data_IF_727962342062
#
_entry.id   IF_727962342062
#
_cell.length_a   1.000
_cell.length_b   1.000
_cell.length_c   1.000
_cell.angle_alpha   90.00
_cell.angle_beta   90.00
_cell.angle_gamma   90.00
#
_symmetry.space_group_name_H-M   'P 1'
#
loop_
_entity.id
_entity.type
_entity.pdbx_description
1 polymer ?
#
# COMPACT_ATOMS: atom_id res chain seq x y z
N UNK A 1 11.97 -2.40 0.99
CA UNK A 1 10.92 -3.20 1.39
C UNK A 1 9.88 -2.39 1.89
N UNK A 2 9.02 -1.75 0.36
CA UNK A 2 8.32 -0.85 0.67
C UNK A 2 7.04 -1.31 1.49
N UNK A 3 5.90 -0.99 1.69
CA UNK A 3 4.87 -1.11 2.12
C UNK A 3 4.15 -1.73 0.69
N UNK A 4 3.45 -2.79 1.16
CA UNK A 4 2.67 -3.25 -0.35
C UNK A 4 1.99 -1.65 -0.90
N UNK A 5 1.36 -0.85 -0.49
CA UNK A 5 1.17 0.57 -0.74
C UNK A 5 2.40 1.10 -1.71
N UNK A 6 3.37 1.45 -0.51
CA UNK A 6 4.64 2.45 -1.33
C UNK A 6 5.07 1.45 -2.18
N UNK A 7 5.03 0.13 -2.54
CA UNK A 7 5.20 -0.19 -3.35
C UNK A 7 4.68 -0.19 -4.70
N UNK A 8 3.32 -0.55 -4.92
CA UNK A 8 2.46 -0.15 -6.02
C UNK A 8 2.38 1.42 -6.50
N UNK A 9 2.55 2.28 -5.20
CA UNK A 9 2.95 3.61 -5.51
C UNK A 9 4.30 4.21 -6.28
N UNK A 10 5.41 3.31 -6.01
CA UNK A 10 6.47 3.13 -6.73
C UNK A 10 6.39 2.45 -8.40
N UNK A 11 5.42 1.89 -8.30
CA UNK A 11 5.63 1.40 -9.83
C UNK A 11 4.71 2.04 -10.98
N UNK A 12 3.91 2.60 -10.09
CA UNK A 12 2.96 4.09 -10.87
C UNK A 12 4.01 5.19 -10.88
N UNK A 13 4.69 5.66 -10.23
CA UNK A 13 5.95 6.30 -10.51
C UNK A 13 6.59 6.21 -11.96
N UNK A 14 6.79 5.14 -11.48
CA UNK A 14 8.12 4.49 -13.26
C UNK A 14 6.88 4.42 -14.30
N UNK A 15 5.64 4.21 -14.25
CA UNK A 15 4.82 4.29 -15.04
C UNK A 15 4.63 5.95 -16.07
N UNK A 16 4.29 6.36 -14.67
CA UNK A 16 4.52 7.95 -15.05
C UNK A 16 5.67 8.87 -16.13
N UNK A 17 6.52 8.34 -15.11
CA UNK A 17 8.04 9.02 -15.61
C UNK A 17 8.39 8.28 -17.35
N UNK A 18 8.45 7.41 -17.28
CA UNK A 18 8.51 6.96 -18.73
C UNK A 18 7.39 7.18 -19.54
N UNK A 19 6.08 7.05 -19.31
CA UNK A 19 4.98 8.19 -20.02
C UNK A 19 5.38 9.48 -20.33
N UNK A 20 5.72 10.09 -19.11
CA UNK A 20 5.96 11.70 -19.51
C UNK A 20 7.61 11.79 -20.70
N UNK A 21 8.05 11.16 -20.32
CA UNK A 21 9.53 10.99 -21.04
C UNK A 21 8.72 10.47 -22.91
N UNK A 22 8.36 9.64 -22.95
CA UNK A 22 7.51 9.14 -24.28
C UNK A 22 6.70 10.35 -24.99
N UNK A 23 6.14 11.36 -23.96
CA UNK A 23 5.21 12.34 -24.61
C UNK A 23 6.53 13.27 -24.96
N UNK A 24 7.27 13.58 -24.54
CA UNK A 24 8.28 14.47 -24.57
C UNK A 24 9.11 14.67 -25.91
N UNK A 25 9.31 13.36 -26.17
CA UNK A 25 10.28 12.70 -27.74
C UNK A 25 9.05 12.84 -28.72
N UNK A 26 7.73 12.26 -28.35
CA UNK A 26 6.97 12.30 -29.43
C UNK A 26 6.33 13.57 -30.02
N UNK A 27 6.19 14.62 -28.64
CA UNK A 27 5.82 16.13 -29.17
C UNK A 27 7.15 17.04 -29.81
N UNK A 28 8.44 16.66 -29.66
CA UNK A 28 9.79 16.92 -30.12
C UNK A 28 9.49 16.41 -31.67
N UNK A 29 9.08 15.00 -32.21
CA UNK A 29 9.06 14.60 -33.40
C UNK A 29 7.90 15.49 -34.45
N UNK A 30 6.58 15.63 -33.76
CA UNK A 30 5.53 15.69 -33.96
C UNK A 30 5.50 17.74 -34.35
N UNK A 31 6.08 18.24 -33.56
CA UNK A 31 6.63 19.76 -33.63
C UNK A 31 7.43 20.15 -35.02
N UNK A 32 8.77 19.08 -35.57
CA UNK A 32 9.14 19.11 -36.17
C UNK A 32 8.92 18.64 -37.63
N UNK A 33 7.42 18.43 -37.57
CA UNK A 33 7.20 17.85 -38.89
C UNK A 33 6.54 19.32 -39.62
N UNK A 34 6.58 20.29 -38.90
CA UNK A 34 6.59 21.40 -38.94
C UNK A 34 7.19 22.99 -39.60
N UNK A 35 8.70 22.22 -39.58
CA UNK A 35 9.84 22.90 -39.58
C UNK A 35 10.56 22.13 -40.89
N UNK A 36 12.11 22.81 -41.40
CA UNK A 36 12.70 22.09 -42.44
C UNK A 36 13.84 20.89 -42.17
N UNK A 37 13.04 19.89 -41.32
CA UNK A 37 14.08 18.90 -40.91
C UNK A 37 13.28 17.51 -40.58
N UNK A 38 13.55 17.27 -41.76
CA UNK A 38 12.56 15.74 -41.88
C UNK A 38 13.52 14.26 -41.22
N UNK A 39 14.93 14.88 -40.51
CA UNK A 39 15.15 13.52 -39.75
C UNK A 39 14.97 13.55 -38.51
N UNK A 40 14.09 13.92 -37.95
CA UNK A 40 13.86 14.02 -36.26
C UNK A 40 13.52 12.98 -35.81
N UNK A 41 12.76 12.09 -36.07
CA UNK A 41 11.64 10.68 -36.00
C UNK A 41 12.63 9.84 -36.28
N UNK A 42 13.63 9.59 -37.03
CA UNK A 42 14.33 8.39 -37.46
C UNK A 42 15.57 8.41 -36.05
N UNK A 43 16.18 9.90 -35.70
CA UNK A 43 16.94 9.69 -35.11
C UNK A 43 16.32 9.78 -33.34
N UNK A 44 15.18 9.94 -32.88
CA UNK A 44 14.67 9.78 -31.88
C UNK A 44 14.01 8.38 -31.43
N UNK A 45 13.11 7.86 -32.49
CA UNK A 45 13.08 6.50 -32.68
C UNK A 45 13.58 5.19 -31.94
N UNK A 46 14.88 5.33 -31.81
CA UNK A 46 15.61 4.41 -30.48
C UNK A 46 15.61 4.58 -28.97
N UNK A 47 15.41 6.24 -28.73
CA UNK A 47 14.80 6.45 -27.63
C UNK A 47 13.56 6.05 -27.21
N UNK A 48 12.46 6.31 -27.93
CA UNK A 48 11.11 6.57 -27.93
C UNK A 48 10.86 4.57 -27.50
N UNK A 49 11.51 4.07 -28.18
CA UNK A 49 11.97 2.40 -27.92
C UNK A 49 11.99 2.06 -26.84
N UNK A 50 13.36 2.68 -26.53
CA UNK A 50 13.90 2.41 -24.68
C UNK A 50 12.88 2.59 -23.90
N UNK A 51 12.51 3.62 -24.01
CA UNK A 51 11.35 4.27 -23.22
C UNK A 51 10.36 3.02 -22.79
N UNK A 52 9.62 3.18 -24.02
CA UNK A 52 8.87 1.86 -24.29
C UNK A 52 8.94 0.77 -23.22
N UNK A 53 9.73 0.09 -24.02
CA UNK A 53 10.44 -0.73 -23.11
C UNK A 53 10.11 -0.91 -21.63
N UNK A 54 10.49 0.53 -20.67
CA UNK A 54 10.79 0.56 -19.81
C UNK A 54 9.34 0.69 -19.37
N UNK A 55 8.39 1.38 -20.18
CA UNK A 55 6.93 1.53 -19.89
C UNK A 55 6.43 0.37 -19.84
N UNK A 56 6.16 -0.59 -20.72
CA UNK A 56 5.96 -1.88 -20.55
C UNK A 56 6.87 -2.52 -19.39
N UNK A 57 7.13 -2.83 -19.22
CA UNK A 57 8.14 -3.32 -18.05
C UNK A 57 7.09 -3.12 -17.07
N UNK A 58 7.72 -1.45 -16.88
CA UNK A 58 6.62 -0.76 -15.52
C UNK A 58 5.22 -0.71 -15.38
N UNK A 59 4.36 -1.07 -16.42
CA UNK A 59 2.83 -1.02 -16.72
C UNK A 59 2.52 -2.86 -16.34
N UNK A 60 3.23 -3.92 -16.73
CA UNK A 60 3.11 -5.16 -16.44
C UNK A 60 3.39 -5.40 -14.85
N UNK A 61 4.26 -4.73 -14.49
CA UNK A 61 4.74 -5.01 -13.15
C UNK A 61 3.61 -4.50 -11.92
N UNK A 62 3.24 -3.05 -12.47
CA UNK A 62 1.85 -2.59 -11.31
C UNK A 62 1.00 -3.07 -11.51
N UNK A 63 0.44 -3.37 -12.77
CA UNK A 63 -0.90 -4.51 -12.93
C UNK A 63 -0.91 -5.70 -11.90
N UNK A 64 0.66 -6.42 -12.46
CA UNK A 64 0.97 -7.79 -11.44
C UNK A 64 0.86 -7.79 -10.03
N UNK A 65 1.05 -6.77 -9.45
CA UNK A 65 1.61 -6.21 -8.03
C UNK A 65 0.08 -6.00 -7.83
N UNK A 66 -1.08 -5.88 -8.36
CA UNK A 66 -2.52 -4.81 -7.68
C UNK A 66 -3.19 -6.24 -7.21
N UNK A 67 -4.24 -5.93 -6.55
CA UNK A 67 -4.94 -7.02 -5.95
C UNK A 67 -5.81 -7.30 -6.90
N UNK A 68 -6.41 -9.05 -6.94
CA UNK A 68 -7.35 -9.96 -7.65
C UNK A 68 -8.61 -9.33 -7.51
N UNK A 69 -9.05 -8.82 -6.46
CA UNK A 69 -10.07 -8.44 -6.07
C UNK A 69 -10.63 -7.13 -6.32
N UNK A 70 -9.90 -6.18 -6.75
CA UNK A 70 -9.39 -4.73 -7.09
C UNK A 70 -10.16 -4.31 -8.19
N UNK A 71 -11.72 -3.78 -8.03
CA UNK A 71 -12.14 -3.11 -9.09
C UNK A 71 -11.65 -1.78 -9.88
N UNK A 72 -10.96 -2.38 -10.76
CA UNK A 72 -10.51 -1.56 -11.85
C UNK A 72 -10.25 -1.89 -13.33
N UNK A 73 -10.62 -2.52 -13.59
CA UNK A 73 -10.87 -3.87 -15.00
C UNK A 73 -10.81 -2.68 -15.95
N UNK A 74 -11.79 -1.54 -15.57
CA UNK A 74 -11.81 -0.53 -17.22
C UNK A 74 -10.63 0.35 -17.17
N UNK A 75 -9.99 1.02 -15.99
CA UNK A 75 -8.38 1.74 -15.81
C UNK A 75 -7.18 0.57 -16.23
N UNK A 76 -7.43 -0.87 -15.94
CA UNK A 76 -5.88 -1.77 -16.25
C UNK A 76 -6.50 -2.00 -17.90
N UNK A 77 -7.40 -1.98 -18.17
CA UNK A 77 -7.74 -2.23 -19.85
C UNK A 77 -6.93 -1.11 -20.43
N UNK A 78 -7.29 0.13 -20.15
CA UNK A 78 -6.98 1.08 -20.95
C UNK A 78 -5.52 1.10 -20.79
N UNK A 79 -4.83 1.36 -19.55
CA UNK A 79 -3.44 1.20 -19.77
C UNK A 79 -2.77 0.38 -20.60
N UNK A 80 -3.24 -0.89 -20.62
CA UNK A 80 -2.72 -2.01 -21.51
C UNK A 80 -3.16 -1.15 -22.97
N UNK A 81 -4.24 -1.22 -22.95
CA UNK A 81 -4.02 -0.40 -24.55
C UNK A 81 -3.67 0.61 -24.94
N UNK A 82 -3.67 1.57 -24.16
CA UNK A 82 -2.84 2.65 -24.99
C UNK A 82 -1.23 1.90 -25.34
N UNK A 83 -0.57 1.73 -23.89
CA UNK A 83 0.75 0.93 -23.99
C UNK A 83 1.02 0.21 -25.64
N UNK A 84 0.14 -1.00 -25.95
CA UNK A 84 -0.02 -1.45 -27.47
C UNK A 84 -0.13 -0.63 -28.31
N UNK A 85 -1.19 0.73 -28.48
CA UNK A 85 -0.96 1.71 -29.55
C UNK A 85 0.08 1.77 -29.44
N UNK A 86 0.97 2.39 -28.87
CA UNK A 86 2.27 3.51 -28.78
C UNK A 86 3.31 2.64 -29.59
N UNK A 87 3.32 1.04 -29.32
CA UNK A 87 4.23 0.44 -29.78
C UNK A 87 3.64 0.16 -31.48
N UNK A 88 2.41 0.18 -31.81
CA UNK A 88 2.13 -0.22 -32.99
C UNK A 88 2.30 0.66 -33.83
N UNK A 89 1.99 2.10 -33.32
CA UNK A 89 1.94 3.27 -34.19
C UNK A 89 3.61 3.58 -34.47
N UNK A 90 4.51 3.66 -33.65
CA UNK A 90 6.05 3.70 -33.46
C UNK A 90 6.39 2.34 -34.22
N UNK A 91 6.20 1.39 -34.19
CA UNK A 91 6.56 0.30 -35.67
C UNK A 91 6.54 0.77 -36.86
N UNK A 92 5.10 1.75 -37.22
CA UNK A 92 4.52 1.70 -38.47
C UNK A 92 5.12 3.33 -38.88
N UNK A 93 6.28 3.39 -38.24
CA UNK A 93 6.37 5.40 -38.48
C UNK A 93 5.70 6.28 -38.63
N UNK A 94 4.58 5.86 -37.26
CA UNK A 94 3.25 7.11 -37.25
C UNK A 94 3.20 7.50 -36.05
N UNK A 95 4.51 8.26 -35.62
CA UNK A 95 4.46 8.77 -34.17
C UNK A 95 3.16 9.78 -34.12
N UNK A 96 2.54 10.65 -35.31
CA UNK A 96 1.41 11.57 -34.53
C UNK A 96 0.20 10.84 -34.05
N UNK A 97 0.03 9.19 -34.71
CA UNK A 97 -1.13 8.39 -34.12
C UNK A 97 -1.41 8.46 -33.16
N UNK A 98 -0.02 8.21 -32.17
CA UNK A 98 -0.24 7.76 -30.68
C UNK A 98 0.75 9.15 -29.90
N UNK A 99 -0.02 10.17 -30.70
CA UNK A 99 1.25 11.36 -29.60
C UNK A 99 -0.40 11.46 -27.84
N UNK A 100 -1.52 11.03 -28.05
CA UNK A 100 -2.59 11.30 -27.33
C UNK A 100 -2.26 10.20 -26.27
N UNK A 101 -1.84 9.20 -27.01
CA UNK A 101 -1.65 7.85 -25.90
C UNK A 101 -1.10 8.17 -24.78
N UNK A 102 0.29 8.10 -24.50
CA UNK A 102 0.92 8.76 -23.34
C UNK A 102 0.67 10.16 -22.65
N UNK A 103 -0.40 11.00 -22.55
CA UNK A 103 -1.23 11.80 -22.34
C UNK A 103 -2.27 11.32 -21.58
N UNK A 104 -2.79 10.48 -22.45
CA UNK A 104 -4.38 9.61 -21.84
C UNK A 104 -3.65 8.43 -20.43
N UNK A 105 -2.87 7.95 -20.59
CA UNK A 105 -2.21 7.32 -19.37
C UNK A 105 -2.15 8.11 -18.47
N UNK A 106 -1.32 9.10 -18.30
CA UNK A 106 -0.92 10.49 -17.52
C UNK A 106 -2.19 11.18 -16.54
N UNK A 107 -3.39 11.56 -17.54
CA UNK A 107 -4.10 12.53 -17.08
C UNK A 107 -5.38 10.76 -16.90
N UNK A 108 -5.77 9.83 -17.02
CA UNK A 108 -6.63 9.20 -17.14
C UNK A 108 -6.60 7.78 -16.13
N UNK A 109 -5.87 6.74 -17.33
CA UNK A 109 -5.37 5.28 -16.63
C UNK A 109 -4.80 5.21 -15.62
N UNK A 110 -3.58 6.04 -15.73
CA UNK A 110 -3.00 5.66 -14.28
C UNK A 110 -3.53 6.12 -12.97
N UNK A 111 -4.45 7.34 -13.14
CA UNK A 111 -4.79 8.15 -11.93
C UNK A 111 -5.95 7.38 -11.85
N UNK A 112 -7.06 6.42 -12.61
CA UNK A 112 -8.01 5.48 -12.66
C UNK A 112 -7.57 4.45 -11.68
N UNK A 113 -6.38 4.06 -12.35
CA UNK A 113 -5.90 2.58 -11.74
C UNK A 113 -5.30 2.98 -10.00
N UNK A 114 -4.95 4.00 -9.58
CA UNK A 114 -4.31 4.35 -8.39
C UNK A 114 -5.59 4.84 -7.14
N UNK A 115 -6.31 5.49 -8.35
CA UNK A 115 -7.38 5.97 -7.10
C UNK A 115 -8.28 4.60 -6.76
N UNK A 116 -8.69 3.27 -8.15
CA UNK A 116 -9.41 2.32 -7.39
C UNK A 116 -8.36 1.76 -6.43
N UNK A 117 -7.04 1.26 -6.41
CA UNK A 117 -6.09 1.05 -5.89
C UNK A 117 -6.39 1.67 -4.28
N UNK A 118 -5.85 3.02 -4.16
CA UNK A 118 -5.78 3.78 -2.62
C UNK A 118 -7.19 3.25 -2.36
N UNK A 119 -8.46 3.09 -2.91
CA UNK A 119 -9.80 3.03 -2.35
C UNK A 119 -9.80 1.44 -1.92
N UNK A 120 -9.35 0.54 -2.76
CA UNK A 120 -9.48 -0.60 -2.02
C UNK A 120 -8.48 -0.60 -0.98
N UNK A 121 -7.17 0.08 -1.09
CA UNK A 121 -6.11 0.17 0.35
C UNK A 121 -6.87 0.16 1.31
N UNK A 122 -7.47 1.59 1.58
CA UNK A 122 -8.24 1.84 2.27
C UNK A 122 -9.62 1.21 3.32
N UNK A 123 -10.45 0.47 1.96
CA UNK A 123 -11.27 -0.25 2.37
C UNK A 123 -11.07 -2.05 3.16
N UNK A 124 -9.74 -2.32 2.27
CA UNK A 124 -9.69 -3.94 2.94
C UNK A 124 -8.26 -3.95 3.37
N UNK A 125 -7.55 -2.90 3.12
CA UNK A 125 -6.19 -3.14 4.02
C UNK A 125 -5.81 -2.18 4.96
N UNK A 126 -6.49 -1.58 5.44
CA UNK A 126 -6.18 -0.05 6.36
C UNK A 126 -5.62 -0.78 7.49
N UNK A 127 -5.07 -0.70 8.18
CA UNK A 127 -5.77 -0.08 9.58
C UNK A 127 -6.31 0.59 10.13
N UNK A 128 -6.87 -0.13 11.07
CA UNK A 128 -8.26 0.58 11.68
C UNK A 128 -8.38 2.16 11.40
N UNK A 129 -9.09 2.97 10.77
CA UNK A 129 -8.98 4.50 10.56
C UNK A 129 -8.18 5.44 11.38
N UNK A 130 -8.35 5.26 12.68
CA UNK A 130 -7.87 6.03 13.54
C UNK A 130 -6.27 5.91 13.70
N UNK A 131 -5.64 4.61 13.75
CA UNK A 131 -4.21 4.63 13.68
C UNK A 131 -4.22 5.04 12.50
N UNK A 132 -4.65 4.75 11.13
CA UNK A 132 -3.94 5.41 9.78
C UNK A 132 -3.85 6.69 9.59
N UNK A 133 -4.81 7.28 10.62
CA UNK A 133 -4.78 9.07 10.46
C UNK A 133 -3.46 10.04 11.24
N UNK A 134 -3.41 8.67 12.79
CA UNK A 134 -2.58 9.39 13.43
C UNK A 134 -1.09 8.88 13.22
N UNK A 135 -0.84 8.16 12.30
CA UNK A 135 0.35 7.77 12.09
C UNK A 135 0.64 8.35 10.16
N UNK A 136 -0.12 8.72 9.78
CA UNK A 136 0.13 9.17 8.55
C UNK A 136 1.30 10.09 8.18
N UNK A 137 1.11 11.34 9.37
CA UNK A 137 2.29 11.82 9.10
C UNK A 137 4.07 12.24 9.25
N UNK A 138 4.13 10.96 9.93
CA UNK A 138 5.19 10.14 10.66
C UNK A 138 5.60 8.99 9.60
N UNK A 139 4.58 8.43 9.06
CA UNK A 139 5.47 7.87 7.92
C UNK A 139 5.81 8.54 6.47
N UNK A 140 4.44 9.30 6.36
CA UNK A 140 5.31 10.15 5.48
C UNK A 140 6.65 10.88 5.54
N UNK A 141 7.28 11.39 7.07
CA UNK A 141 7.79 12.40 7.18
C UNK A 141 9.48 10.95 7.35
N UNK A 142 9.32 9.48 7.45
CA UNK A 142 10.25 8.56 7.79
C UNK A 142 10.53 8.74 9.17
N UNK A 143 9.59 9.50 9.65
CA UNK A 143 9.80 9.28 11.52
C UNK A 143 9.20 7.85 11.85
N UNK A 144 10.02 7.14 11.72
CA UNK A 144 9.31 5.58 12.11
C UNK A 144 9.77 5.29 13.85
N UNK A 145 10.39 5.51 14.28
CA UNK A 145 10.02 5.49 15.69
C UNK A 145 9.37 6.15 16.31
N UNK A 146 8.59 7.29 15.85
CA UNK A 146 7.10 8.18 16.23
C UNK A 146 6.21 7.86 15.71
N UNK A 147 6.30 7.09 14.53
CA UNK A 147 5.16 6.26 13.64
C UNK A 147 5.15 4.92 15.14
N UNK A 148 5.41 4.07 15.11
CA UNK A 148 5.72 2.91 16.17
C UNK A 148 5.11 3.06 17.79
N UNK A 149 5.96 4.40 18.15
CA UNK A 149 5.21 5.05 19.47
C UNK A 149 4.18 4.88 19.61
N UNK A 150 3.46 6.07 18.79
CA UNK A 150 2.11 6.17 18.60
C UNK A 150 1.21 5.22 18.33
N UNK A 151 1.59 4.25 17.31
CA UNK A 151 0.63 3.28 16.77
C UNK A 151 0.38 2.29 18.65
N UNK A 152 1.52 1.87 19.27
CA UNK A 152 1.25 1.47 19.95
C UNK A 152 0.46 2.09 20.96
N UNK A 153 0.48 2.75 21.48
CA UNK A 153 -0.13 3.68 22.36
C UNK A 153 -1.73 3.84 22.01
N UNK A 154 -2.15 4.24 20.72
CA UNK A 154 -3.41 4.64 20.13
C UNK A 154 -3.93 3.22 20.16
N UNK A 155 -3.39 2.07 19.78
CA UNK A 155 -3.63 0.37 19.73
C UNK A 155 -4.28 0.43 21.22
N UNK A 156 -2.96 0.65 22.55
CA UNK A 156 -3.16 0.08 24.32
C UNK A 156 -4.83 0.90 24.78
N UNK A 157 -4.64 1.87 24.26
CA UNK A 157 -5.80 3.29 24.29
C UNK A 157 -7.16 2.62 24.44
N UNK A 158 -7.47 1.76 22.88
CA UNK A 158 -8.55 1.64 22.70
C UNK A 158 -8.91 0.02 23.19
N UNK A 159 -7.70 -0.66 23.00
CA UNK A 159 -8.01 -1.57 23.81
C UNK A 159 -8.78 -1.84 25.39
N UNK A 160 -7.82 -0.73 26.03
CA UNK A 160 -7.71 -0.69 27.74
C UNK A 160 -9.30 -0.25 27.65
N UNK A 161 -10.03 0.92 26.94
CA UNK A 161 -10.90 1.48 27.01
C UNK A 161 -12.17 -0.02 26.31
N UNK A 162 -12.02 -0.69 25.26
CA UNK A 162 -13.19 -1.59 24.77
C UNK A 162 -13.18 -3.03 25.78
N UNK A 163 -12.05 -3.32 26.19
CA UNK A 163 -12.81 -4.31 27.50
C UNK A 163 -12.26 -3.94 29.08
N UNK A 164 -12.45 -2.57 29.16
CA UNK A 164 -12.15 -2.08 30.79
C UNK A 164 -11.14 -2.32 31.54
N UNK A 165 -10.20 -2.31 31.02
CA UNK A 165 -8.84 -2.88 31.52
C UNK A 165 -8.14 -1.45 32.50
N UNK A 166 -7.17 -1.70 33.37
CA UNK A 166 -6.32 -0.06 33.81
C UNK A 166 -5.95 0.02 32.85
N UNK A 167 -5.57 1.37 32.78
CA UNK A 167 -4.59 2.66 32.43
C UNK A 167 -3.30 2.06 32.25
N UNK A 168 -3.11 1.82 33.30
CA UNK A 168 -1.06 1.38 33.77
C UNK A 168 -0.90 -0.17 33.04
N UNK A 169 -1.97 -0.59 32.81
CA UNK A 169 -1.30 -1.87 32.20
C UNK A 169 -0.83 -1.81 30.53
N UNK A 170 0.18 -2.13 30.33
CA UNK A 170 1.43 -2.11 28.93
C UNK A 170 2.15 -3.57 28.84
N UNK A 171 2.35 -3.60 27.45
CA UNK A 171 3.28 -4.82 26.73
C UNK A 171 3.00 -6.10 27.11
N UNK A 172 3.61 -6.84 27.86
CA UNK A 172 3.29 -8.20 28.38
C UNK A 172 2.08 -8.38 29.39
N UNK A 173 1.81 -7.45 30.28
CA UNK A 173 0.65 -7.54 30.98
C UNK A 173 -0.38 -7.33 30.52
N UNK A 174 -0.32 -6.21 29.72
CA UNK A 174 -1.50 -5.84 28.71
C UNK A 174 -1.71 -7.46 28.01
N UNK A 175 -1.04 -7.81 27.44
CA UNK A 175 -1.50 -9.35 26.55
C UNK A 175 -1.94 -9.93 27.72
N UNK A 176 -0.74 -10.48 28.62
CA UNK A 176 -1.95 -11.19 29.44
C UNK A 176 -3.25 -10.84 29.98
N UNK A 177 -3.64 -9.89 30.34
CA UNK A 177 -4.73 -9.05 30.57
C UNK A 177 -6.10 -9.56 29.67
N UNK A 178 -5.53 -9.74 28.58
CA UNK A 178 -6.78 -9.45 27.42
C UNK A 178 -6.69 -10.86 26.97
N UNK A 179 -5.32 -11.76 26.94
CA UNK A 179 -5.40 -12.80 26.07
C UNK A 179 -5.37 -14.53 26.92
N UNK A 180 -4.71 -14.17 27.99
CA UNK A 180 -4.90 -15.49 28.85
C UNK A 180 -6.29 -16.12 29.30
N UNK A 181 -6.41 -16.73 29.52
CA UNK A 181 -7.36 -18.21 29.89
C UNK A 181 -8.77 -17.43 30.27
N UNK A 182 -8.26 -16.36 31.65
CA UNK A 182 -9.18 -15.96 31.99
C UNK A 182 -9.14 -14.09 31.86
N UNK A 183 -8.52 -13.53 30.42
CA UNK A 183 -8.59 -12.50 29.84
C UNK A 183 -9.66 -12.40 29.96
N UNK A 184 -9.64 -10.46 29.46
CA UNK A 184 -10.51 -9.55 28.69
C UNK A 184 -11.20 -10.55 27.53
N UNK A 185 -10.55 -10.81 26.85
CA UNK A 185 -10.79 -11.74 25.69
C UNK A 185 -11.55 -12.80 25.30
N UNK A 186 -11.23 -13.84 26.66
CA UNK A 186 -11.99 -14.62 27.04
C UNK A 186 -13.36 -15.70 26.43
N UNK A 187 -13.99 -14.50 26.56
CA UNK A 187 -15.61 -14.67 26.35
C UNK A 187 -16.75 -14.36 24.30
N UNK A 188 -14.99 -13.79 23.75
CA UNK A 188 -15.49 -13.10 22.45
C UNK A 188 -14.53 -14.30 21.57
N UNK A 189 -12.83 -14.66 21.87
CA UNK A 189 -12.21 -15.61 21.30
C UNK A 189 -12.11 -16.58 21.43
N UNK A 190 -11.92 -17.41 20.67
CA UNK A 190 -11.49 -18.86 21.05
C UNK A 190 -9.75 -19.35 21.81
N UNK A 191 -9.91 -20.29 22.60
CA UNK A 191 -8.27 -20.35 22.93
C UNK A 191 -7.45 -20.38 21.47
N UNK A 192 -7.86 -20.62 20.70
CA UNK A 192 -6.96 -20.56 19.33
C UNK A 192 -6.16 -19.14 19.04
N UNK A 193 -7.66 -18.72 18.51
CA UNK A 193 -7.73 -17.12 18.19
C UNK A 193 -6.84 -16.75 19.62
N UNK A 194 -7.08 -16.74 20.86
CA UNK A 194 -6.24 -16.56 21.92
C UNK A 194 -4.86 -15.75 21.57
N UNK A 195 -4.24 -17.68 21.75
CA UNK A 195 -2.88 -17.64 21.74
C UNK A 195 -2.32 -17.27 20.47
N UNK A 196 -3.00 -16.83 19.50
CA UNK A 196 -2.60 -16.81 18.01
C UNK A 196 -2.36 -15.18 17.98
N UNK A 197 -3.38 -14.54 18.95
CA UNK A 197 -3.31 -12.62 18.99
C UNK A 197 -2.34 -12.38 19.97
N UNK A 198 -2.04 -13.19 21.48
CA UNK A 198 -1.16 -13.01 22.68
C UNK A 198 0.10 -13.02 21.97
N UNK A 199 0.69 -14.61 20.88
CA UNK A 199 2.05 -15.03 20.26
C UNK A 199 2.00 -13.32 19.10
N UNK A 200 0.81 -12.83 18.72
CA UNK A 200 1.37 -11.90 17.33
C UNK A 200 1.78 -10.57 17.92
N UNK A 201 0.79 -10.35 19.00
CA UNK A 201 1.16 -9.12 20.05
C UNK A 201 2.53 -9.23 20.89
N UNK A 202 2.77 -9.93 21.06
CA UNK A 202 4.30 -10.52 22.02
C UNK A 202 5.27 -9.97 21.37
N UNK A 203 5.25 -10.76 20.49
CA UNK A 203 6.69 -10.45 18.77
C UNK A 203 6.23 -8.98 18.19
N UNK A 204 5.51 -8.64 18.00
CA UNK A 204 5.20 -7.54 17.58
C UNK A 204 5.83 -6.05 18.79
N UNK A 205 5.22 -6.11 20.08
CA UNK A 205 5.98 -5.79 20.68
C UNK A 205 7.30 -5.73 21.18
N UNK A 206 8.23 -6.86 20.86
CA UNK A 206 9.70 -7.26 21.59
C UNK A 206 10.16 -6.97 20.15
N UNK A 207 9.58 -6.75 19.05
CA UNK A 207 10.37 -6.72 17.30
C UNK A 207 10.72 -4.96 17.09
N UNK A 208 9.65 -4.76 17.56
CA UNK A 208 9.16 -3.69 16.80
C UNK A 208 8.98 -2.19 18.21
N UNK A 209 7.99 -2.72 19.31
CA UNK A 209 7.91 -1.55 19.90
C UNK A 209 9.26 -1.37 20.93
N UNK A 210 10.03 -2.14 21.12
CA UNK A 210 11.14 -2.40 22.28
C UNK A 210 12.51 -1.92 21.35
N UNK A 211 12.61 -1.57 20.54
CA UNK A 211 14.03 -0.68 20.02
C UNK A 211 14.03 0.26 20.26
N UNK A 212 13.01 1.17 19.49
CA UNK A 212 12.66 2.78 20.05
C UNK A 212 12.20 3.38 21.37
N UNK A 213 11.99 2.33 22.00
CA UNK A 213 12.18 2.63 23.68
C UNK A 213 13.23 2.55 24.41
N UNK A 214 14.36 1.62 23.36
CA UNK A 214 15.69 1.36 24.49
C UNK A 214 16.56 2.54 23.69
N UNK A 215 16.19 3.78 22.72
CA UNK A 215 17.18 4.09 22.09
C UNK A 215 18.10 4.01 20.77
N UNK A 216 17.18 2.68 20.61
CA UNK A 216 17.88 1.84 18.96
C UNK A 216 17.27 2.98 17.72
N UNK A 217 17.97 4.08 17.73
CA UNK A 217 17.41 4.59 16.89
C UNK A 217 16.93 4.80 15.49
N UNK A 218 17.82 3.68 14.42
CA UNK A 218 17.49 2.86 13.32
C UNK A 218 16.39 1.43 13.24
N UNK A 219 15.60 2.11 13.80
CA UNK A 219 13.94 0.69 13.15
C UNK A 219 14.45 0.57 11.98
N UNK A 220 14.87 -0.05 11.23
CA UNK A 220 14.16 -0.71 9.59
C UNK A 220 13.00 -0.14 9.31
N UNK A 221 12.39 0.69 8.19
CA UNK A 221 11.03 1.48 8.07
C UNK A 221 10.28 0.13 7.69
N UNK A 222 10.28 -0.59 6.88
CA UNK A 222 10.08 -1.69 6.35
C UNK A 222 8.78 -2.58 7.84
N UNK A 223 10.35 -2.93 8.69
CA UNK A 223 9.35 -3.86 9.91
C UNK A 223 8.93 -2.87 10.64
N UNK A 224 9.24 -1.47 10.45
CA UNK A 224 7.96 -0.24 11.41
C UNK A 224 6.69 -0.40 10.89
N UNK A 225 6.66 -0.18 9.64
CA UNK A 225 5.12 -0.60 8.89
C UNK A 225 4.66 -1.98 8.63
N UNK A 226 5.08 -2.67 8.35
CA UNK A 226 4.64 -4.32 8.51
C UNK A 226 4.13 -4.58 9.54
N UNK A 227 4.42 -3.73 11.30
CA UNK A 227 4.84 -4.00 12.59
C UNK A 227 3.26 -3.48 12.89
N UNK A 228 3.05 -2.12 12.50
CA UNK A 228 2.07 -1.38 12.26
C UNK A 228 0.64 -1.76 11.90
N UNK A 229 0.87 -2.04 10.31
CA UNK A 229 -0.33 -3.13 9.56
C UNK A 229 -1.06 -4.07 10.50
N UNK A 230 0.11 -4.69 10.78
CA UNK A 230 -0.02 -6.71 12.10
C UNK A 230 -0.97 -6.06 13.59
N UNK A 231 -0.12 -4.78 13.94
CA UNK A 231 -1.04 -4.20 15.12
C UNK A 231 -2.09 -3.59 14.86
N UNK A 232 -2.76 -2.90 13.67
CA UNK A 232 -3.97 -2.43 12.99
C UNK A 232 -5.17 -3.55 13.00
N UNK A 233 -4.36 -4.39 12.45
CA UNK A 233 -5.32 -5.72 11.93
C UNK A 233 -5.65 -6.38 13.13
N UNK A 234 -4.27 -6.83 14.16
CA UNK A 234 -4.80 -6.96 15.28
C UNK A 234 -5.89 -6.31 16.32
N UNK A 235 -5.74 -5.14 15.99
CA UNK A 235 -7.28 -4.17 16.44
C UNK A 235 -8.47 -4.62 16.17
N UNK A 236 -8.38 -4.95 14.55
CA UNK A 236 -9.78 -4.93 14.01
C UNK A 236 -10.39 -6.20 14.36
N UNK A 237 -9.38 -7.21 14.57
CA UNK A 237 -9.82 -8.60 15.02
C UNK A 237 -10.50 -8.29 16.68
N UNK A 238 -9.57 -7.84 17.42
CA UNK A 238 -10.24 -7.72 18.64
C UNK A 238 -11.38 -6.74 18.75
N UNK A 239 -12.15 -5.56 17.80
CA UNK A 239 -13.18 -5.03 17.68
C UNK A 239 -14.08 -6.05 16.93
N UNK A 240 -14.02 -7.06 16.11
CA UNK A 240 -14.54 -7.42 15.32
C UNK A 240 -15.68 -8.67 16.45
N UNK A 241 -14.41 -8.86 17.34
CA UNK A 241 -15.15 -10.15 18.41
C UNK A 241 -15.44 -9.39 19.28
N UNK A 242 -15.16 -8.47 19.92
CA UNK A 242 -16.07 -7.72 20.97
C UNK A 242 -17.43 -7.23 20.55
N UNK A 243 -17.53 -7.06 19.05
CA UNK A 243 -19.15 -7.18 18.48
C UNK A 243 -19.75 -8.07 18.35
N UNK A 244 -19.20 -9.44 18.85
CA UNK A 244 -20.19 -10.43 19.13
C UNK A 244 -20.91 -10.41 20.07
N UNK A 245 -22.03 -10.64 19.72
CA UNK A 245 -22.23 -11.67 21.10
C UNK A 245 -21.39 -12.84 21.99
N UNK A 246 -21.34 -12.73 23.37
CA UNK A 246 -20.59 -13.91 23.74
C UNK A 246 -21.03 -15.36 23.69
N UNK A 247 -19.79 -16.12 23.08
CA UNK A 247 -19.52 -17.46 23.10
C UNK A 247 -20.45 -18.00 24.26
N UNK A 248 -21.89 -18.91 24.08
CA UNK A 248 -22.31 -19.35 25.21
C UNK A 248 -21.43 -20.48 25.70
N UNK A 249 -21.20 -20.46 26.80
CA UNK A 249 -20.11 -21.36 27.24
C UNK A 249 -20.34 -22.27 27.62
N UNK A 250 -20.71 -23.43 26.49
CA UNK A 250 -20.78 -24.58 26.37
C UNK A 250 -21.18 -25.65 25.26
N UNK A 251 -20.42 -25.17 24.35
CA UNK A 251 -19.54 -26.46 23.27
C UNK A 251 -18.53 -26.73 23.24
N UNK A 252 -18.32 -27.84 24.22
CA UNK A 252 -17.14 -28.93 23.99
C UNK A 252 -17.13 -29.78 22.92
N UNK A 253 -15.86 -29.21 22.05
CA UNK A 253 -15.71 -30.71 21.51
C UNK A 253 -14.27 -31.48 22.07
#
# INVERSE_FOLDING_TARGET
MLTYHSHVHGLARDVAGSASSILVLLSRCTAAHEGPNPGTFENTKPEILAELEVLKKSSTGLLAALPDDLDADEPREQLQRHVHWIEQWIRRDQPESCLHDPADILAYDLPGVMSAFDHWYETTATPHPELANRLRRHIQSGDMASAVREGFAVWKTRVVEMYGLPDDVDGSRLARRLFDKSGAAAGVLSDKERRACNDLYSSLYTLVRNPPSHGDVNLDRQLSEGGLTLLAWLLAILENAHRRPPRAAGARG
#
